data_IF_735809727337
#
_entry.id   IF_735809727337
#
_cell.length_a   1.000
_cell.length_b   1.000
_cell.length_c   1.000
_cell.angle_alpha   90.00
_cell.angle_beta   90.00
_cell.angle_gamma   90.00
#
_symmetry.space_group_name_H-M   'P 1'
#
loop_
_entity.id
_entity.type
_entity.pdbx_description
1 polymer ?
#
# COMPACT_ATOMS: atom_id res chain seq x y z
N UNK A 1 40.31 -29.27 -21.58
CA UNK A 1 40.31 -28.55 -20.62
C UNK A 1 38.28 -27.74 -20.46
N UNK A 2 37.76 -28.41 -19.79
CA UNK A 2 36.35 -28.09 -19.78
C UNK A 2 35.94 -26.70 -19.04
N UNK A 3 35.12 -26.04 -19.70
CA UNK A 3 34.83 -24.78 -19.56
C UNK A 3 35.22 -24.19 -17.85
N UNK A 4 35.38 -22.92 -17.34
CA UNK A 4 34.52 -22.42 -16.60
C UNK A 4 33.48 -21.59 -16.01
N UNK A 5 32.49 -22.62 -16.43
CA UNK A 5 30.63 -22.20 -16.25
C UNK A 5 30.33 -22.99 -15.53
N UNK A 6 30.95 -22.74 -14.04
CA UNK A 6 30.40 -22.79 -12.86
C UNK A 6 29.37 -21.74 -12.90
N UNK A 7 27.95 -21.74 -13.43
CA UNK A 7 27.17 -20.74 -12.99
C UNK A 7 26.76 -21.34 -11.79
N UNK A 8 27.13 -20.52 -10.79
CA UNK A 8 26.78 -20.60 -9.36
C UNK A 8 25.09 -20.45 -9.43
N UNK A 9 24.18 -21.83 -9.86
CA UNK A 9 22.98 -21.59 -9.81
C UNK A 9 22.84 -21.25 -8.44
N UNK A 10 22.52 -19.95 -7.98
CA UNK A 10 22.05 -19.69 -6.83
C UNK A 10 20.64 -20.46 -6.26
N UNK A 11 20.77 -21.69 -5.25
CA UNK A 11 19.78 -22.02 -5.01
C UNK A 11 18.19 -21.31 -4.66
N UNK A 12 17.54 -21.92 -5.61
CA UNK A 12 15.79 -20.93 -5.77
C UNK A 12 15.14 -20.96 -4.44
N UNK A 13 15.62 -21.71 -3.51
CA UNK A 13 15.01 -21.76 -2.15
C UNK A 13 15.91 -20.62 -1.75
N UNK A 14 17.33 -20.59 -1.57
CA UNK A 14 17.83 -19.66 -0.98
C UNK A 14 17.51 -18.27 -1.35
N UNK A 15 17.45 -17.95 -2.80
CA UNK A 15 16.84 -16.78 -3.35
C UNK A 15 15.49 -16.04 -2.80
N UNK A 16 14.76 -17.55 -2.45
CA UNK A 16 12.96 -16.99 -1.53
C UNK A 16 13.32 -16.34 -1.01
N UNK A 17 13.80 -17.13 0.22
CA UNK A 17 14.49 -16.87 1.79
C UNK A 17 14.74 -15.69 1.83
N UNK A 18 15.81 -14.89 0.96
CA UNK A 18 17.09 -13.60 1.17
C UNK A 18 15.53 -12.32 0.28
N UNK A 19 14.62 -13.13 -0.56
CA UNK A 19 13.84 -12.15 -0.77
C UNK A 19 12.72 -11.49 -0.08
N UNK A 20 12.68 -12.42 0.93
CA UNK A 20 11.51 -12.36 1.67
C UNK A 20 11.73 -11.70 2.83
N UNK A 21 13.05 -11.65 3.45
CA UNK A 21 13.82 -11.42 4.69
C UNK A 21 14.73 -9.69 3.96
N UNK A 22 14.43 -9.75 2.86
CA UNK A 22 14.77 -8.01 2.50
C UNK A 22 13.60 -7.55 2.23
N UNK A 23 12.25 -7.93 1.84
CA UNK A 23 10.91 -7.82 2.18
C UNK A 23 10.29 -6.83 3.51
N UNK A 24 11.00 -8.22 4.66
CA UNK A 24 10.47 -7.71 5.70
C UNK A 24 11.23 -6.33 6.21
N UNK A 25 12.73 -6.45 5.97
CA UNK A 25 13.14 -5.18 6.13
C UNK A 25 12.86 -3.97 5.79
N UNK A 26 12.49 -3.84 4.22
CA UNK A 26 12.01 -2.63 3.44
C UNK A 26 10.12 -2.49 4.28
N UNK A 27 9.63 -3.25 4.57
CA UNK A 27 8.53 -2.93 4.88
C UNK A 27 8.63 -2.18 6.50
N UNK A 28 9.82 -2.73 7.47
CA UNK A 28 9.90 -1.74 8.73
C UNK A 28 11.12 -0.63 8.13
N UNK A 29 11.77 -0.57 7.30
CA UNK A 29 12.05 0.78 6.86
C UNK A 29 11.64 1.69 6.44
N UNK A 30 10.13 1.58 5.69
CA UNK A 30 8.74 2.46 5.68
C UNK A 30 8.68 2.81 6.83
N UNK A 31 7.99 1.96 8.00
CA UNK A 31 7.59 2.66 9.04
C UNK A 31 9.09 3.38 9.92
N UNK A 32 10.27 3.10 9.63
CA UNK A 32 10.63 3.81 10.53
C UNK A 32 11.15 5.18 10.06
N UNK A 33 11.45 5.44 8.30
CA UNK A 33 11.09 6.61 7.85
C UNK A 33 9.49 7.53 8.23
N UNK A 34 8.64 6.56 8.48
CA UNK A 34 7.41 7.69 9.07
C UNK A 34 7.63 8.03 9.75
N UNK A 35 8.15 7.25 11.02
CA UNK A 35 8.02 8.26 12.31
C UNK A 35 8.98 8.91 12.89
N UNK A 36 10.30 8.55 11.70
CA UNK A 36 11.13 9.81 11.60
C UNK A 36 10.73 11.50 11.12
N UNK A 37 9.82 10.94 10.17
CA UNK A 37 9.17 12.30 9.86
C UNK A 37 8.18 12.91 10.82
N UNK A 38 7.48 12.08 11.22
CA UNK A 38 6.44 12.55 12.15
C UNK A 38 6.89 13.12 13.53
N UNK A 39 8.65 12.37 14.28
CA UNK A 39 9.61 13.43 14.92
C UNK A 39 10.01 15.03 14.64
N UNK A 40 10.12 14.66 13.59
CA UNK A 40 11.26 16.52 12.72
C UNK A 40 12.16 15.64 12.34
N UNK A 41 12.69 14.65 12.25
CA UNK A 41 14.22 14.40 11.71
C UNK A 41 14.47 14.03 10.49
N UNK A 42 13.36 14.06 9.42
CA UNK A 42 13.47 13.96 7.94
C UNK A 42 12.55 14.75 7.78
N UNK A 43 12.30 15.86 6.67
CA UNK A 43 12.57 16.71 5.80
C UNK A 43 10.94 15.73 4.72
N UNK A 44 10.09 16.57 4.06
CA UNK A 44 8.89 15.94 3.47
C UNK A 44 9.89 15.01 1.95
N UNK A 45 11.03 16.02 1.56
CA UNK A 45 11.54 15.54 0.46
C UNK A 45 12.47 14.52 0.29
N UNK A 46 12.90 14.42 1.87
CA UNK A 46 14.07 13.00 2.00
C UNK A 46 12.89 11.96 2.09
N UNK A 47 11.93 11.73 2.98
CA UNK A 47 10.41 10.63 2.87
C UNK A 47 10.29 10.47 1.68
N UNK A 48 10.36 11.53 0.83
CA UNK A 48 9.77 10.88 -0.58
C UNK A 48 10.59 10.22 -1.40
N UNK A 49 12.06 10.54 -1.33
CA UNK A 49 12.96 9.96 -2.26
C UNK A 49 13.20 8.32 -1.58
N UNK A 50 13.44 8.60 -0.11
CA UNK A 50 13.75 7.42 0.77
C UNK A 50 12.19 6.17 0.01
N UNK A 51 11.02 6.65 -0.05
CA UNK A 51 9.93 6.08 -0.02
C UNK A 51 9.79 5.90 -1.55
N UNK A 52 9.89 6.48 -2.26
CA UNK A 52 10.23 5.82 -3.91
C UNK A 52 11.36 4.70 -3.78
N UNK A 53 12.14 4.71 -3.38
CA UNK A 53 13.08 3.75 -3.50
C UNK A 53 12.47 2.47 -3.09
N UNK A 54 12.01 2.36 -1.85
CA UNK A 54 11.30 1.73 -1.37
C UNK A 54 10.45 0.64 -2.38
N UNK A 55 9.82 1.64 -2.51
CA UNK A 55 8.61 1.64 -3.30
C UNK A 55 8.59 0.70 -4.62
N UNK A 56 9.88 1.09 -5.37
CA UNK A 56 10.58 0.29 -6.24
C UNK A 56 10.87 -0.73 -6.12
N UNK A 57 11.63 -0.83 -5.35
CA UNK A 57 12.14 -2.59 -4.85
C UNK A 57 11.08 -3.38 -4.38
N UNK A 58 9.38 -2.94 -3.58
CA UNK A 58 8.70 -3.59 -3.11
C UNK A 58 7.96 -4.02 -4.53
N UNK A 59 8.13 -3.14 -5.38
CA UNK A 59 7.14 -3.81 -6.29
C UNK A 59 8.11 -4.77 -7.71
N UNK A 60 9.16 -4.68 -7.44
CA UNK A 60 10.26 -5.77 -7.90
C UNK A 60 9.99 -7.12 -7.23
N UNK A 61 9.84 -7.45 -5.82
CA UNK A 61 9.75 -8.69 -5.49
C UNK A 61 7.97 -8.93 -5.82
N UNK A 62 7.14 -8.19 -5.84
CA UNK A 62 5.78 -8.43 -6.04
C UNK A 62 6.12 -8.35 -7.67
N UNK A 63 6.47 -7.90 -8.38
CA UNK A 63 6.19 -8.43 -9.85
C UNK A 63 6.21 -9.65 -10.09
N UNK A 64 7.60 -10.15 -9.11
CA UNK A 64 8.42 -11.83 -9.04
C UNK A 64 6.56 -12.74 -8.17
N UNK A 65 6.16 -12.00 -7.63
CA UNK A 65 4.89 -12.83 -7.07
C UNK A 65 3.70 -13.24 -7.98
N UNK A 66 3.69 -12.30 -8.55
CA UNK A 66 2.57 -12.21 -9.54
C UNK A 66 2.38 -13.28 -10.48
N UNK A 67 3.94 -13.70 -10.59
CA UNK A 67 4.00 -14.35 -11.97
C UNK A 67 4.56 -15.82 -11.22
N UNK A 68 4.63 -16.65 -9.50
CA UNK A 68 4.73 -17.72 -8.81
C UNK A 68 3.96 -17.59 -7.54
N UNK A 69 3.02 -18.51 -7.95
CA UNK A 69 2.47 -18.75 -6.68
C UNK A 69 2.61 -19.11 -5.82
N UNK A 70 3.83 -19.54 -5.32
CA UNK A 70 4.32 -20.22 -4.19
C UNK A 70 5.18 -19.23 -3.76
N UNK A 71 5.97 -18.78 -4.75
CA UNK A 71 6.28 -17.34 -3.29
C UNK A 71 5.35 -16.46 -3.20
N UNK A 72 4.30 -15.99 -3.61
CA UNK A 72 3.15 -15.57 -3.29
C UNK A 72 2.55 -15.90 -1.94
N UNK A 73 2.58 -17.12 -1.95
CA UNK A 73 1.98 -17.82 -0.55
C UNK A 73 2.59 -17.48 0.59
N UNK A 74 4.13 -17.28 0.05
CA UNK A 74 5.20 -17.40 1.29
C UNK A 74 5.53 -15.36 1.89
N UNK A 75 4.97 -14.70 0.52
CA UNK A 75 5.41 -13.33 1.04
C UNK A 75 3.85 -12.87 1.76
N UNK A 76 2.48 -13.28 1.36
CA UNK A 76 1.46 -12.86 1.60
C UNK A 76 1.25 -12.54 3.16
N UNK A 77 1.91 -13.77 4.12
CA UNK A 77 2.02 -13.24 5.56
C UNK A 77 2.67 -12.12 6.05
N UNK A 78 3.71 -11.90 5.29
CA UNK A 78 4.92 -10.94 5.26
C UNK A 78 3.83 -9.51 5.13
N UNK A 79 3.12 -9.46 4.03
CA UNK A 79 2.38 -8.31 3.65
C UNK A 79 1.08 -7.86 4.83
N UNK A 80 0.76 -8.96 5.60
CA UNK A 80 -0.53 -9.47 6.11
C UNK A 80 -0.21 -8.49 7.35
N UNK A 81 1.08 -9.34 7.95
CA UNK A 81 1.83 -8.71 9.25
C UNK A 81 2.23 -6.95 9.24
N UNK A 82 2.33 -6.51 7.63
CA UNK A 82 2.22 -5.24 7.94
C UNK A 82 1.40 -4.17 7.81
N UNK A 83 0.39 -5.30 7.28
CA UNK A 83 -1.26 -4.41 7.11
C UNK A 83 -1.69 -4.15 8.56
N UNK A 84 -1.26 -5.52 9.21
CA UNK A 84 -2.11 -5.78 11.24
C UNK A 84 -1.38 -4.96 12.00
N UNK A 85 -0.10 -4.94 11.87
CA UNK A 85 0.71 -4.08 13.03
C UNK A 85 1.37 -2.72 12.66
N UNK A 86 1.65 -2.68 11.38
CA UNK A 86 2.58 -0.91 10.81
C UNK A 86 2.04 -0.09 11.10
N UNK A 87 3.34 0.82 11.24
CA UNK A 87 2.78 2.28 11.67
C UNK A 87 2.57 3.11 10.44
N UNK A 88 3.23 2.52 9.31
CA UNK A 88 2.60 3.61 7.94
C UNK A 88 1.42 3.00 7.87
N UNK A 89 0.88 3.91 6.44
CA UNK A 89 -0.53 3.72 5.97
C UNK A 89 -0.75 2.31 5.32
N UNK A 90 -1.54 1.01 5.62
CA UNK A 90 -1.65 -0.48 5.41
C UNK A 90 -2.58 -0.42 3.98
N UNK A 91 -3.04 0.75 3.53
CA UNK A 91 -3.57 0.80 2.04
C UNK A 91 -2.93 0.07 1.43
N UNK A 92 -1.26 0.68 0.98
CA UNK A 92 -0.67 0.44 -0.14
C UNK A 92 -0.67 -1.23 -0.26
N UNK A 93 0.01 -1.88 0.83
CA UNK A 93 -0.02 -2.97 1.42
C UNK A 93 -1.08 -4.15 1.43
N UNK A 94 -2.08 -3.81 2.23
CA UNK A 94 -3.26 -4.72 1.35
C UNK A 94 -3.89 -4.58 0.46
N UNK A 95 -3.41 -3.32 -0.70
CA UNK A 95 -4.19 -3.51 -1.95
C UNK A 95 -2.72 -4.54 -2.91
N UNK A 96 -1.92 -4.84 -2.52
CA UNK A 96 -0.86 -5.61 -2.97
C UNK A 96 -1.12 -7.22 -2.80
N UNK A 97 -1.97 -7.24 -1.59
CA UNK A 97 -1.74 -8.65 -0.90
C UNK A 97 -3.20 -9.08 -1.54
N UNK A 98 -4.11 -8.50 -1.89
CA UNK A 98 -5.27 -8.75 -2.80
C UNK A 98 -5.31 -8.40 -3.70
N UNK A 99 -4.43 -7.72 -4.53
CA UNK A 99 -3.85 -8.08 -6.00
C UNK A 99 -3.83 -9.96 -6.06
N UNK A 100 -2.70 -10.19 -5.04
CA UNK A 100 -1.93 -11.37 -5.39
C UNK A 100 -2.88 -12.26 -4.91
N UNK A 101 -4.22 -12.42 -4.18
CA UNK A 101 -5.06 -13.02 -3.46
C UNK A 101 -6.13 -13.64 -4.55
N UNK A 102 -6.44 -12.31 -5.52
CA UNK A 102 -7.24 -12.39 -6.82
C UNK A 102 -6.11 -13.30 -8.18
N UNK A 103 -4.89 -12.47 -7.71
CA UNK A 103 -4.23 -13.54 -9.17
C UNK A 103 -3.99 -15.21 -8.71
N UNK A 104 -3.77 -15.63 -7.58
CA UNK A 104 -3.37 -16.55 -7.62
C UNK A 104 -3.89 -17.60 -6.78
N UNK A 105 -5.88 -16.88 -6.48
CA UNK A 105 -6.67 -17.27 -5.33
C UNK A 105 -5.91 -18.09 -3.96
N UNK A 106 -5.36 -17.13 -3.69
CA UNK A 106 -5.04 -17.54 -2.16
C UNK A 106 -5.96 -16.89 -1.20
N UNK A 107 -5.83 -18.24 0.17
CA UNK A 107 -6.41 -18.03 1.10
C UNK A 107 -5.64 -16.48 1.85
N UNK A 108 -6.17 -15.63 2.31
CA UNK A 108 -5.72 -14.10 3.35
C UNK A 108 -6.94 -14.08 4.26
N UNK A 109 -6.90 -14.42 5.56
CA UNK A 109 -7.54 -14.29 6.45
C UNK A 109 -9.04 -15.41 6.81
N UNK A 110 -8.55 -16.72 6.02
CA UNK A 110 -9.79 -17.61 6.06
C UNK A 110 -10.10 -17.67 4.62
N UNK A 111 -10.42 -16.15 4.01
CA UNK A 111 -10.92 -16.11 2.93
C UNK A 111 -10.55 -15.97 1.64
N UNK A 112 -10.90 -16.61 0.65
CA UNK A 112 -10.16 -16.61 -0.89
C UNK A 112 -11.38 -15.94 -1.85
N UNK A 113 -10.23 -14.88 -2.00
CA UNK A 113 -11.53 -14.40 -3.13
C UNK A 113 -12.15 -14.62 -4.30
N UNK A 114 -13.57 -14.73 -4.41
CA UNK A 114 -13.65 -15.13 -5.83
C UNK A 114 -13.98 -14.19 -6.88
N UNK A 115 -13.47 -14.38 -8.20
CA UNK A 115 -13.90 -13.52 -9.53
C UNK A 115 -15.30 -12.84 -9.24
N UNK A 116 -16.26 -13.58 -8.85
CA UNK A 116 -17.40 -13.28 -8.78
C UNK A 116 -17.73 -12.16 -7.97
N UNK A 117 -16.88 -12.50 -7.09
CA UNK A 117 -17.13 -11.24 -5.85
C UNK A 117 -16.59 -9.36 -6.42
N UNK A 118 -15.94 -9.59 -8.00
CA UNK A 118 -15.50 -7.97 -8.02
C UNK A 118 -17.31 -7.43 -8.68
N UNK A 119 -17.98 -8.44 -9.49
CA UNK A 119 -19.08 -8.04 -9.98
C UNK A 119 -19.94 -6.95 -8.85
N UNK A 120 -20.45 -7.92 -7.61
CA UNK A 120 -21.02 -7.57 -6.45
C UNK A 120 -20.73 -6.44 -5.45
N UNK A 121 -19.33 -6.35 -5.38
CA UNK A 121 -18.13 -5.09 -4.90
C UNK A 121 -18.80 -4.01 -5.85
N UNK A 122 -18.64 -3.86 -7.20
CA UNK A 122 -19.11 -2.92 -7.97
C UNK A 122 -20.21 -2.59 -7.49
N UNK A 123 -21.40 -3.27 -7.85
CA UNK A 123 -23.05 -3.16 -7.48
C UNK A 123 -23.23 -2.24 -5.89
N UNK A 124 -22.56 -2.99 -4.87
CA UNK A 124 -22.24 -2.28 -3.41
C UNK A 124 -21.66 -0.94 -3.78
N UNK A 125 -21.09 -1.04 -4.71
CA UNK A 125 -20.17 0.73 -4.38
C UNK A 125 -21.32 1.10 -5.44
N UNK A 126 -21.67 0.91 -6.01
CA UNK A 126 -23.09 2.13 -6.98
C UNK A 126 -24.03 2.12 -6.41
N UNK A 127 -24.56 1.30 -5.44
CA UNK A 127 -25.67 1.44 -4.43
C UNK A 127 -25.76 2.49 -3.30
N UNK A 128 -24.06 3.05 -2.81
CA UNK A 128 -23.65 3.77 -2.07
C UNK A 128 -23.49 5.09 -2.59
N UNK A 129 -23.27 5.13 -3.93
CA UNK A 129 -22.64 6.13 -5.02
C UNK A 129 -22.88 6.22 -5.87
N UNK A 130 -23.68 7.21 -6.24
CA UNK A 130 -23.64 7.28 -7.72
C UNK A 130 -23.07 7.80 -8.66
N UNK A 131 -22.40 6.49 -9.18
CA UNK A 131 -21.09 6.72 -10.27
C UNK A 131 -21.31 7.77 -11.28
N UNK A 132 -23.36 7.85 -11.62
CA UNK A 132 -22.92 8.52 -12.78
C UNK A 132 -22.97 9.94 -12.59
N UNK A 133 -23.11 10.60 -11.58
CA UNK A 133 -23.31 11.75 -10.86
C UNK A 133 -22.15 12.45 -9.74
N UNK A 134 -20.97 11.25 -9.51
CA UNK A 134 -19.82 11.56 -8.68
C UNK A 134 -19.15 12.72 -9.02
N UNK A 135 -19.07 13.09 -10.34
CA UNK A 135 -18.42 13.81 -10.54
C UNK A 135 -19.17 15.40 -10.23
N UNK A 136 -20.22 14.94 -10.09
CA UNK A 136 -20.85 16.59 -9.75
C UNK A 136 -21.33 16.87 -8.29
N UNK A 137 -21.21 15.92 -7.70
CA UNK A 137 -21.69 15.51 -5.73
C UNK A 137 -20.11 15.40 -5.47
N UNK A 138 -18.90 15.83 -6.34
CA UNK A 138 -17.57 15.92 -5.80
C UNK A 138 -17.46 17.46 -5.99
N UNK A 139 -17.81 17.87 -6.88
CA UNK A 139 -17.48 19.88 -6.26
C UNK A 139 -18.22 19.99 -6.33
N UNK A 140 -19.77 19.73 -5.81
CA UNK A 140 -20.87 19.99 -4.89
C UNK A 140 -20.34 20.49 -3.37
N UNK A 141 -19.26 19.33 -2.55
CA UNK A 141 -18.99 18.72 -1.87
C UNK A 141 -17.61 19.28 -1.65
N UNK A 142 -16.96 19.54 -2.61
CA UNK A 142 -15.73 20.56 -2.77
C UNK A 142 -15.71 22.14 -2.52
N UNK A 143 -16.75 22.86 -2.94
CA UNK A 143 -17.56 24.17 -2.61
C UNK A 143 -18.31 24.24 -1.51
N UNK A 144 -19.06 23.43 -0.80
CA UNK A 144 -19.08 23.12 0.56
C UNK A 144 -18.25 23.15 1.40
N UNK A 145 -17.07 22.54 0.94
CA UNK A 145 -15.72 22.50 2.01
C UNK A 145 -15.12 23.63 2.09
N UNK A 146 -15.27 24.46 1.13
CA UNK A 146 -14.55 25.66 0.52
C UNK A 146 -15.06 26.85 1.92
N UNK A 147 -16.24 27.21 1.45
CA UNK A 147 -17.43 27.47 2.26
C UNK A 147 -17.31 27.04 3.54
N UNK A 148 -17.53 26.20 4.54
CA UNK A 148 -16.88 25.73 5.48
C UNK A 148 -15.98 26.26 6.04
N UNK A 149 -14.59 26.18 5.40
CA UNK A 149 -13.64 26.80 5.70
C UNK A 149 -13.36 28.16 5.83
N UNK A 150 -13.95 28.90 4.85
CA UNK A 150 -13.74 30.36 5.05
C UNK A 150 -14.45 30.64 5.64
N UNK A 151 -15.90 30.22 6.46
CA UNK A 151 -16.88 30.57 8.03
C UNK A 151 -16.12 30.29 8.71
N UNK A 152 -15.40 29.38 8.70
CA UNK A 152 -14.75 28.60 10.07
C UNK A 152 -13.61 29.81 10.27
N UNK A 153 -12.57 30.46 9.34
CA UNK A 153 -11.45 31.54 9.60
C UNK A 153 -12.26 32.91 9.47
N UNK A 154 -13.23 33.30 9.31
CA UNK A 154 -14.23 34.44 9.53
C UNK A 154 -14.37 34.42 11.28
N UNK A 155 -14.91 33.46 11.44
CA UNK A 155 -15.51 33.29 12.76
C UNK A 155 -14.01 33.13 13.49
N UNK A 156 -13.22 33.07 13.34
CA UNK A 156 -11.86 32.72 13.99
C UNK A 156 -11.11 34.03 14.00
N UNK A 157 -11.44 35.39 13.08
CA UNK A 157 -10.85 36.68 12.98
C UNK A 157 -12.11 37.17 13.96
N UNK A 158 -13.05 36.96 14.12
CA UNK A 158 -14.29 37.95 14.22
C UNK A 158 -14.37 37.20 16.03
N UNK A 159 -13.21 35.98 16.53
CA UNK A 159 -13.19 35.86 17.92
C UNK A 159 -11.95 36.38 18.34
N UNK A 160 -12.13 37.78 18.99
CA UNK A 160 -11.14 39.01 19.89
C UNK A 160 -10.63 37.95 20.71
N UNK A 161 -10.32 36.69 21.34
CA UNK A 161 -9.57 36.01 22.23
C UNK A 161 -7.84 35.42 21.83
N UNK A 162 -7.53 35.90 20.44
CA UNK A 162 -5.95 36.07 20.63
C UNK A 162 -5.84 36.69 19.76
N UNK A 163 -6.04 38.02 20.25
CA UNK A 163 -5.40 39.58 19.71
C UNK A 163 -4.56 40.11 20.78
#
# INVERSE_FOLDING_TARGET
MKSMSEKLEEDPENISEQTKTILRRLLAADDVMRMKYHKGELTRKEVSIIGGNIAATIDGIFLRALRDREFAEEIAPVLMDKVDHGDANPLPYLHLLQVLAYRHRLEVDGEVQKPEEMIDTYKRVRARLDLDNIVKQKAELEEEFKEKIEQLREKWKKNTMFG
#
